data_IF_147856056992
#
_entry.id   IF_147856056992
#
_cell.length_a   1.000
_cell.length_b   1.000
_cell.length_c   1.000
_cell.angle_alpha   90.00
_cell.angle_beta   90.00
_cell.angle_gamma   90.00
#
_symmetry.space_group_name_H-M   'P 1'
#
loop_
_entity.id
_entity.type
_entity.pdbx_description
1 polymer ?
#
# COMPACT_ATOMS: atom_id res chain seq x y z
N UNK A 1 -46.94 -83.60 -26.88
CA UNK A 1 -45.81 -83.45 -26.39
C UNK A 1 -45.61 -82.34 -27.40
N UNK A 2 -44.30 -81.13 -27.12
CA UNK A 2 -44.39 -80.41 -26.29
C UNK A 2 -44.47 -78.95 -26.74
N UNK A 3 -44.74 -77.98 -25.87
CA UNK A 3 -44.12 -76.71 -25.81
C UNK A 3 -43.11 -76.46 -25.26
N UNK A 4 -41.96 -75.20 -26.38
CA UNK A 4 -40.84 -74.99 -26.13
C UNK A 4 -41.15 -73.45 -25.20
N UNK A 5 -40.17 -73.60 -23.80
CA UNK A 5 -40.06 -72.66 -23.20
C UNK A 5 -38.92 -72.10 -23.10
N UNK A 6 -38.80 -70.80 -23.61
CA UNK A 6 -37.78 -69.79 -23.70
C UNK A 6 -37.15 -69.50 -22.18
N UNK A 7 -35.85 -69.63 -22.07
CA UNK A 7 -35.29 -69.33 -20.54
C UNK A 7 -34.71 -68.30 -20.90
N UNK A 8 -35.51 -67.27 -20.28
CA UNK A 8 -34.74 -65.48 -20.34
C UNK A 8 -33.03 -65.76 -19.67
N UNK A 9 -32.36 -65.06 -20.89
CA UNK A 9 -30.77 -64.33 -19.96
C UNK A 9 -31.06 -63.62 -18.75
N UNK A 10 -30.61 -64.16 -17.91
CA UNK A 10 -30.04 -63.46 -16.77
C UNK A 10 -28.96 -62.55 -16.62
N UNK A 11 -29.16 -61.71 -16.71
CA UNK A 11 -27.96 -60.32 -16.82
C UNK A 11 -26.80 -60.44 -15.38
N UNK A 12 -26.05 -60.61 -15.32
CA UNK A 12 -24.99 -60.15 -14.16
C UNK A 12 -24.40 -58.86 -14.12
N UNK A 13 -24.98 -58.52 -13.01
CA UNK A 13 -24.09 -57.45 -12.82
C UNK A 13 -23.14 -57.08 -12.11
N UNK A 14 -22.20 -56.74 -12.42
CA UNK A 14 -20.89 -56.50 -11.67
C UNK A 14 -20.85 -55.35 -10.75
N UNK A 15 -20.80 -56.38 -9.34
CA UNK A 15 -20.46 -55.42 -8.13
C UNK A 15 -19.24 -54.94 -7.86
N UNK A 16 -18.99 -53.16 -8.36
CA UNK A 16 -18.00 -53.33 -8.51
C UNK A 16 -18.11 -52.66 -6.76
N UNK A 17 -17.20 -53.38 -6.08
CA UNK A 17 -16.88 -52.89 -4.13
C UNK A 17 -16.26 -51.70 -4.04
N UNK A 18 -17.18 -50.65 -4.49
CA UNK A 18 -16.39 -49.31 -4.15
C UNK A 18 -16.04 -49.48 -2.38
N UNK A 19 -14.83 -48.81 -2.15
CA UNK A 19 -14.32 -48.31 -1.37
C UNK A 19 -15.32 -48.21 0.26
N UNK A 20 -14.88 -49.17 0.88
CA UNK A 20 -16.25 -48.86 1.85
C UNK A 20 -16.35 -47.26 2.73
N UNK A 21 -17.38 -47.03 3.30
CA UNK A 21 -17.70 -45.42 3.24
C UNK A 21 -16.70 -45.02 4.81
N UNK A 22 -16.44 -45.96 5.68
CA UNK A 22 -15.61 -45.93 6.86
C UNK A 22 -14.32 -45.45 6.46
N UNK A 23 -13.72 -45.89 5.20
CA UNK A 23 -12.60 -45.91 5.09
C UNK A 23 -12.37 -43.94 4.79
N UNK A 24 -13.36 -43.50 4.59
CA UNK A 24 -13.67 -41.83 4.34
C UNK A 24 -13.33 -40.81 5.43
N UNK A 25 -14.18 -41.49 6.94
CA UNK A 25 -14.32 -41.06 7.97
C UNK A 25 -12.70 -41.37 8.21
N UNK A 26 -12.17 -42.46 8.75
CA UNK A 26 -10.32 -42.46 8.57
C UNK A 26 -9.49 -41.73 8.30
N UNK A 27 -9.83 -40.84 7.03
CA UNK A 27 -9.27 -40.26 6.45
C UNK A 27 -9.27 -38.72 6.92
N UNK A 28 -10.56 -38.62 7.18
CA UNK A 28 -11.10 -37.42 8.00
C UNK A 28 -10.21 -37.19 8.53
N UNK A 29 -10.22 -38.04 9.87
CA UNK A 29 -9.87 -37.70 11.58
C UNK A 29 -8.53 -37.45 11.69
N UNK A 30 -7.34 -38.66 10.98
CA UNK A 30 -6.49 -38.30 9.93
C UNK A 30 -5.24 -36.77 10.05
N UNK A 31 -6.41 -36.41 8.88
CA UNK A 31 -5.74 -35.07 8.25
C UNK A 31 -6.39 -33.81 9.50
N UNK A 32 -7.78 -34.60 10.34
CA UNK A 32 -8.10 -33.21 11.24
C UNK A 32 -6.98 -33.39 12.13
N UNK A 33 -6.33 -34.34 12.56
CA UNK A 33 -5.48 -34.40 14.06
C UNK A 33 -4.19 -34.47 13.68
N UNK A 34 -3.91 -33.99 12.26
CA UNK A 34 -2.32 -33.85 11.92
C UNK A 34 -2.60 -31.91 11.41
N UNK A 35 -3.75 -31.37 11.53
CA UNK A 35 -3.77 -29.94 11.50
C UNK A 35 -4.10 -29.32 12.61
N UNK A 36 -4.11 -30.21 14.17
CA UNK A 36 -4.17 -30.08 15.32
C UNK A 36 -2.90 -30.29 15.78
N UNK A 37 -1.80 -30.90 15.64
CA UNK A 37 -1.11 -31.26 15.99
C UNK A 37 -0.08 -30.11 15.35
N UNK A 38 -0.09 -29.66 14.24
CA UNK A 38 0.49 -28.82 13.24
C UNK A 38 0.11 -27.40 14.09
N UNK A 39 -0.98 -27.04 14.78
CA UNK A 39 -1.66 -25.71 15.63
C UNK A 39 -0.92 -25.65 16.99
N UNK A 40 -0.40 -26.79 17.34
CA UNK A 40 -0.21 -26.43 18.86
C UNK A 40 1.51 -26.87 18.85
N UNK A 41 2.24 -27.41 17.56
CA UNK A 41 3.32 -27.09 17.58
C UNK A 41 3.94 -25.85 17.25
N UNK A 42 2.93 -24.78 16.27
CA UNK A 42 3.14 -24.38 15.91
C UNK A 42 2.65 -22.73 16.10
N UNK A 43 2.11 -22.69 17.56
CA UNK A 43 2.03 -21.75 18.27
C UNK A 43 1.30 -20.00 17.58
N UNK A 44 0.45 -20.72 16.75
CA UNK A 44 0.02 -19.24 16.16
C UNK A 44 -1.37 -18.65 16.76
N UNK A 45 -1.79 -19.59 17.82
CA UNK A 45 -2.74 -19.24 18.21
C UNK A 45 -2.39 -18.60 20.05
N UNK A 46 -1.58 -18.99 20.42
CA UNK A 46 -1.22 -18.81 21.83
C UNK A 46 -0.43 -17.11 21.59
N UNK A 47 -0.65 -16.46 20.44
CA UNK A 47 0.37 -15.32 20.27
C UNK A 47 -0.62 -14.25 20.69
N UNK A 48 -1.71 -14.65 21.12
CA UNK A 48 -3.42 -13.66 20.43
C UNK A 48 -3.17 -13.71 22.28
N UNK A 49 -2.77 -14.09 22.99
CA UNK A 49 -3.14 -13.99 24.59
C UNK A 49 -1.68 -13.69 25.61
N UNK A 50 -1.40 -12.36 24.11
CA UNK A 50 -0.46 -11.38 25.33
C UNK A 50 -1.09 -10.87 26.37
N UNK A 51 -0.93 -11.36 27.49
CA UNK A 51 -1.48 -10.65 28.88
C UNK A 51 -0.62 -9.73 29.07
N UNK A 52 -1.04 -8.48 29.24
CA UNK A 52 -0.68 -7.71 29.56
C UNK A 52 -0.88 -6.94 30.91
N UNK A 53 -0.69 -8.20 31.60
CA UNK A 53 -0.72 -7.42 33.24
C UNK A 53 0.42 -6.96 33.70
N UNK A 54 0.02 -5.83 34.46
CA UNK A 54 1.66 -5.11 34.94
C UNK A 54 2.28 -6.12 35.79
N UNK A 55 2.98 -6.55 35.90
CA UNK A 55 4.11 -7.22 37.18
C UNK A 55 4.24 -6.53 38.11
N UNK A 56 3.99 -6.64 39.23
CA UNK A 56 3.98 -5.65 40.41
C UNK A 56 5.69 -5.83 40.49
N UNK A 57 6.12 -4.57 40.44
CA UNK A 57 7.94 -4.33 40.46
C UNK A 57 7.68 -4.46 42.13
N UNK A 58 9.31 -5.47 42.22
CA UNK A 58 9.31 -5.73 43.84
C UNK A 58 10.72 -5.23 44.32
N UNK A 59 10.58 -3.66 43.88
CA UNK A 59 11.66 -2.45 44.33
C UNK A 59 11.08 -1.57 44.33
N UNK A 60 9.80 -1.69 44.47
CA UNK A 60 8.79 -0.12 45.15
C UNK A 60 9.17 -0.41 46.53
N UNK A 61 10.21 -0.27 47.47
CA UNK A 61 9.97 -0.08 48.87
C UNK A 61 10.78 1.52 48.98
N UNK A 62 9.38 2.65 49.56
CA UNK A 62 9.27 4.01 50.24
C UNK A 62 10.46 3.93 51.13
N UNK A 63 11.15 5.45 50.47
CA UNK A 63 12.15 5.85 51.24
C UNK A 63 11.05 6.63 52.08
N UNK A 64 11.31 6.15 53.40
CA UNK A 64 10.47 7.11 55.13
C UNK A 64 11.64 8.16 54.72
N UNK A 65 11.89 9.28 54.65
CA UNK A 65 13.13 10.46 54.69
C UNK A 65 13.09 10.17 56.83
N UNK A 66 14.38 10.86 56.42
CA UNK A 66 14.81 10.90 58.00
C UNK A 66 16.12 11.68 57.30
N UNK A 67 16.55 12.73 57.30
CA UNK A 67 17.82 14.00 57.86
C UNK A 67 18.80 13.13 58.57
N UNK A 68 19.80 14.29 59.25
CA UNK A 68 20.33 15.45 58.22
C UNK A 68 21.77 15.79 57.94
N UNK A 69 22.32 16.35 57.26
CA UNK A 69 23.27 17.44 57.36
C UNK A 69 25.08 16.65 56.97
N UNK A 70 25.61 17.47 56.13
CA UNK A 70 26.39 18.30 55.73
C UNK A 70 26.57 18.88 54.53
N UNK A 71 27.55 20.33 54.71
CA UNK A 71 27.47 21.77 53.74
C UNK A 71 28.26 21.15 52.47
N UNK A 72 27.39 21.35 51.19
CA UNK A 72 28.75 22.49 49.89
C UNK A 72 29.93 21.96 49.23
N UNK A 73 29.91 21.99 48.27
CA UNK A 73 29.19 23.10 47.13
C UNK A 73 29.13 21.75 45.76
N UNK A 74 28.72 22.72 44.77
CA UNK A 74 29.05 22.60 43.18
C UNK A 74 28.65 21.82 42.03
N UNK A 75 27.71 22.70 41.59
CA UNK A 75 27.51 22.06 40.07
C UNK A 75 25.50 22.19 40.10
N UNK A 76 25.62 23.12 39.22
CA UNK A 76 24.64 23.25 38.18
C UNK A 76 22.84 23.25 38.11
N UNK A 77 22.28 24.07 38.04
CA UNK A 77 20.53 23.72 37.58
C UNK A 77 20.32 22.50 36.62
N UNK A 78 18.98 22.31 37.85
CA UNK A 78 17.90 22.42 37.22
C UNK A 78 17.17 21.11 37.32
N UNK A 79 15.09 22.17 38.11
CA UNK A 79 14.59 21.20 38.63
C UNK A 79 13.36 21.00 37.84
N UNK A 80 13.05 19.48 37.72
CA UNK A 80 12.05 18.76 36.89
C UNK A 80 11.14 20.11 36.19
N UNK A 81 11.16 19.29 34.82
CA UNK A 81 10.16 20.04 33.84
C UNK A 81 8.91 19.19 33.67
N UNK A 82 7.72 19.27 34.35
CA UNK A 82 6.53 18.74 34.85
C UNK A 82 6.05 18.16 32.95
N UNK A 83 4.85 17.42 33.04
CA UNK A 83 4.68 17.17 31.66
C UNK A 83 3.83 18.41 30.98
N UNK A 84 4.28 18.19 29.63
CA UNK A 84 3.39 19.38 29.24
C UNK A 84 2.23 17.79 28.35
N UNK A 85 1.12 18.97 28.43
CA UNK A 85 -0.38 17.86 27.96
C UNK A 85 -0.31 18.26 26.48
N UNK A 86 0.07 17.51 25.02
CA UNK A 86 -0.16 18.49 24.00
C UNK A 86 -1.37 17.76 23.38
N UNK A 87 -3.01 18.64 23.56
CA UNK A 87 -3.96 18.41 23.50
C UNK A 87 -4.12 18.82 22.09
N UNK A 88 -2.93 18.85 20.80
CA UNK A 88 -3.66 19.28 19.33
C UNK A 88 -3.01 17.87 18.92
N UNK A 89 -2.67 16.57 19.10
CA UNK A 89 -2.73 15.48 19.04
C UNK A 89 -3.81 14.83 18.45
N UNK A 90 -4.77 15.27 18.85
CA UNK A 90 -6.34 14.23 19.34
C UNK A 90 -7.39 15.35 18.47
N UNK A 91 -7.05 15.75 17.07
CA UNK A 91 -7.77 15.93 16.52
C UNK A 91 -8.62 16.28 15.03
N UNK A 92 -7.67 15.15 14.20
CA UNK A 92 -8.24 14.80 13.07
C UNK A 92 -7.96 13.68 12.47
N UNK A 93 -7.98 12.78 13.78
CA UNK A 93 -8.90 11.21 12.91
C UNK A 93 -10.03 11.39 12.38
N UNK A 94 -10.57 12.09 11.29
CA UNK A 94 -12.04 12.06 10.36
C UNK A 94 -10.99 11.95 8.97
N UNK A 95 -10.63 10.42 8.76
CA UNK A 95 -10.46 10.11 7.31
C UNK A 95 -12.11 10.02 6.71
N UNK A 96 -12.65 10.90 6.30
CA UNK A 96 -14.08 10.61 5.75
C UNK A 96 -13.53 10.06 4.02
N UNK A 97 -13.82 8.63 3.84
CA UNK A 97 -14.09 7.87 2.75
C UNK A 97 -15.23 8.22 2.04
N UNK A 98 -14.33 9.52 0.72
CA UNK A 98 -15.53 10.39 0.18
C UNK A 98 -15.85 9.03 -0.55
N UNK A 99 -16.84 8.28 -1.27
CA UNK A 99 -17.10 7.48 -2.26
C UNK A 99 -16.97 7.95 -3.55
N UNK A 100 -16.85 7.39 -4.69
CA UNK A 100 -16.77 7.44 -5.82
C UNK A 100 -17.51 8.86 -7.07
N UNK A 101 -18.93 8.49 -6.02
CA UNK A 101 -20.08 9.35 -6.27
C UNK A 101 -19.73 10.45 -6.18
N UNK A 102 -19.45 11.33 -5.46
CA UNK A 102 -18.92 12.74 -4.99
C UNK A 102 -17.54 13.33 -6.26
N UNK A 103 -16.68 12.60 -6.21
CA UNK A 103 -16.12 12.64 -7.25
C UNK A 103 -16.17 12.93 -8.57
N UNK A 104 -17.22 11.98 -9.14
CA UNK A 104 -17.60 11.81 -10.10
C UNK A 104 -18.69 12.92 -10.42
N UNK A 105 -19.74 13.33 -9.30
CA UNK A 105 -20.29 14.47 -9.49
C UNK A 105 -20.03 15.86 -9.80
N UNK A 106 -18.47 15.82 -8.46
CA UNK A 106 -18.14 17.25 -8.95
C UNK A 106 -17.52 17.64 -10.13
N UNK A 107 -16.76 16.44 -10.84
CA UNK A 107 -15.87 16.49 -12.14
C UNK A 107 -16.77 16.51 -13.15
N UNK A 108 -18.28 15.98 -13.28
CA UNK A 108 -19.22 16.56 -14.56
C UNK A 108 -19.62 18.24 -13.99
N UNK A 109 -19.70 18.57 -12.39
CA UNK A 109 -20.01 20.34 -12.34
C UNK A 109 -18.89 21.09 -12.58
N UNK A 110 -17.42 20.83 -12.50
CA UNK A 110 -16.19 21.35 -13.28
C UNK A 110 -15.84 21.26 -15.16
N UNK A 111 -16.73 20.33 -15.85
CA UNK A 111 -17.19 20.37 -17.06
C UNK A 111 -17.83 21.37 -17.40
N UNK A 112 -19.61 21.52 -16.93
CA UNK A 112 -20.13 22.58 -17.26
C UNK A 112 -19.52 23.67 -17.09
N UNK A 113 -18.75 23.99 -16.18
CA UNK A 113 -18.29 25.04 -15.80
C UNK A 113 -17.18 25.91 -16.62
N UNK A 114 -16.42 24.96 -17.16
CA UNK A 114 -15.31 24.90 -18.56
C UNK A 114 -16.41 25.30 -19.83
N UNK A 115 -16.97 24.24 -20.24
CA UNK A 115 -18.37 25.02 -21.40
C UNK A 115 -18.84 26.00 -21.19
N UNK A 116 -19.60 26.62 -20.63
CA UNK A 116 -19.94 27.57 -19.92
C UNK A 116 -18.83 28.47 -20.26
N UNK A 117 -17.97 28.83 -19.95
CA UNK A 117 -16.65 29.73 -19.71
C UNK A 117 -16.24 29.42 -21.12
N UNK A 118 -15.92 28.71 -22.14
CA UNK A 118 -15.95 28.90 -23.48
C UNK A 118 -16.69 29.22 -24.95
N UNK A 119 -18.10 29.14 -24.06
CA UNK A 119 -19.04 29.27 -24.93
C UNK A 119 -18.99 31.59 -24.73
N UNK A 120 -18.73 32.15 -23.55
CA UNK A 120 -18.21 33.45 -23.49
C UNK A 120 -17.21 34.08 -23.91
N UNK A 121 -16.05 33.49 -24.46
CA UNK A 121 -14.62 33.83 -25.20
C UNK A 121 -15.48 34.33 -26.84
N UNK A 122 -16.37 34.66 -27.41
CA UNK A 122 -16.17 35.01 -28.33
C UNK A 122 -16.50 36.55 -28.96
N UNK A 123 -15.61 37.54 -27.98
CA UNK A 123 -16.14 38.74 -27.77
C UNK A 123 -14.85 40.04 -28.13
N UNK A 124 -13.77 39.41 -27.65
CA UNK A 124 -12.69 40.22 -27.20
C UNK A 124 -11.07 40.02 -28.41
N UNK A 125 -11.25 39.43 -29.30
CA UNK A 125 -10.32 38.79 -30.33
C UNK A 125 -10.17 39.32 -31.51
N UNK A 126 -11.35 40.68 -31.87
CA UNK A 126 -11.30 41.04 -33.66
C UNK A 126 -11.31 42.04 -33.14
N UNK A 127 -10.08 43.00 -32.52
CA UNK A 127 -9.97 44.67 -32.60
C UNK A 127 -8.36 45.06 -32.61
N UNK A 128 -7.66 44.26 -32.88
CA UNK A 128 -6.01 44.48 -32.79
C UNK A 128 -5.52 44.24 -34.61
N UNK A 129 -6.30 44.61 -35.44
CA UNK A 129 -5.69 44.95 -37.17
C UNK A 129 -5.46 45.88 -37.91
N UNK A 130 -4.46 46.91 -37.50
CA UNK A 130 -4.12 47.77 -38.43
C UNK A 130 -2.60 48.07 -38.91
N UNK A 131 -1.86 48.27 -39.64
CA UNK A 131 -0.44 48.20 -40.00
C UNK A 131 0.59 48.84 -40.26
N UNK A 132 1.84 48.23 -39.77
CA UNK A 132 3.15 48.93 -40.90
C UNK A 132 3.84 50.44 -40.46
N UNK A 133 4.51 50.39 -39.69
CA UNK A 133 6.00 50.36 -40.79
C UNK A 133 6.95 50.83 -39.80
N UNK A 134 8.72 50.60 -39.70
CA UNK A 134 10.24 50.79 -39.27
C UNK A 134 10.71 50.13 -38.55
N UNK A 135 11.70 50.46 -38.42
CA UNK A 135 12.76 49.35 -38.39
C UNK A 135 13.45 48.70 -37.38
N UNK A 136 14.30 47.86 -37.84
CA UNK A 136 15.15 47.13 -36.75
C UNK A 136 16.05 47.44 -35.63
N UNK A 137 15.82 47.34 -34.93
CA UNK A 137 16.66 47.39 -34.26
C UNK A 137 17.42 45.85 -33.49
N UNK A 138 18.44 45.70 -34.66
CA UNK A 138 19.33 44.88 -33.99
C UNK A 138 19.49 44.37 -32.89
N UNK A 139 19.93 43.57 -32.00
CA UNK A 139 20.44 43.06 -30.45
C UNK A 139 21.07 41.79 -30.84
N UNK A 140 21.85 42.10 -30.63
CA UNK A 140 22.50 40.60 -31.02
C UNK A 140 22.04 39.46 -30.07
N UNK A 141 21.97 38.24 -30.89
CA UNK A 141 22.43 36.97 -30.31
C UNK A 141 23.68 36.63 -30.08
N UNK A 142 24.02 36.48 -28.65
CA UNK A 142 25.55 36.47 -27.96
C UNK A 142 24.49 35.03 -27.69
N UNK A 143 24.99 33.87 -28.04
CA UNK A 143 24.97 32.66 -27.29
C UNK A 143 25.74 32.61 -26.07
N UNK A 144 24.96 32.36 -25.31
CA UNK A 144 25.54 31.85 -23.79
C UNK A 144 24.55 30.26 -23.68
N UNK A 145 25.56 29.28 -23.45
CA UNK A 145 25.30 27.60 -23.91
C UNK A 145 23.67 27.50 -22.85
N UNK A 146 22.93 26.73 -23.20
CA UNK A 146 21.90 26.00 -22.91
C UNK A 146 22.21 26.02 -20.93
N UNK A 147 22.27 26.20 -20.29
CA UNK A 147 22.05 26.29 -18.63
C UNK A 147 20.96 25.08 -18.84
N UNK A 148 21.18 24.07 -19.04
CA UNK A 148 20.36 22.65 -18.38
C UNK A 148 19.21 23.04 -17.67
N UNK A 149 17.96 24.07 -17.97
CA UNK A 149 16.99 23.52 -17.04
C UNK A 149 16.60 22.07 -16.17
N UNK A 150 17.00 22.03 -15.21
CA UNK A 150 17.01 20.69 -14.68
C UNK A 150 15.43 20.83 -14.05
N UNK A 151 14.74 19.69 -14.42
CA UNK A 151 13.78 19.62 -14.77
C UNK A 151 13.30 20.00 -13.36
N UNK A 152 12.74 20.90 -12.56
CA UNK A 152 12.18 20.78 -11.18
C UNK A 152 11.01 19.51 -10.72
N UNK A 153 11.32 18.69 -9.96
CA UNK A 153 10.53 17.80 -10.08
C UNK A 153 9.22 18.03 -9.81
N UNK A 154 8.16 17.96 -10.29
CA UNK A 154 6.60 18.07 -10.61
C UNK A 154 6.18 18.27 -9.25
N UNK A 155 6.06 19.33 -8.91
CA UNK A 155 5.29 18.78 -7.06
C UNK A 155 3.66 19.21 -7.82
N UNK A 156 3.61 18.24 -8.04
CA UNK A 156 1.88 17.66 -8.16
C UNK A 156 1.86 15.92 -8.14
N UNK A 157 1.24 15.58 -7.01
CA UNK A 157 0.10 14.31 -6.59
C UNK A 157 0.69 13.44 -8.09
N UNK A 158 1.83 12.60 -7.05
CA UNK A 158 2.78 11.89 -8.30
C UNK A 158 2.01 10.25 -7.77
N UNK A 159 1.62 9.83 -8.87
CA UNK A 159 0.42 8.57 -8.43
C UNK A 159 2.06 7.02 -8.29
N UNK A 160 2.34 6.39 -7.24
CA UNK A 160 3.18 5.53 -7.52
C UNK A 160 2.14 4.38 -7.52
N UNK A 161 3.36 3.61 -7.53
CA UNK A 161 2.61 1.77 -7.85
C UNK A 161 3.37 0.87 -6.74
N UNK A 162 2.76 0.53 -6.18
CA UNK A 162 3.63 -0.39 -4.50
C UNK A 162 3.48 -2.05 -5.01
N UNK A 163 4.61 -2.46 -5.60
CA UNK A 163 4.62 -4.01 -5.84
C UNK A 163 4.84 -5.18 -4.54
N UNK A 164 5.86 -4.72 -3.68
CA UNK A 164 5.60 -5.28 -2.67
C UNK A 164 6.88 -4.67 -1.31
N UNK A 165 6.87 -5.29 -0.44
CA UNK A 165 7.84 -4.94 1.13
C UNK A 165 8.15 -6.40 1.31
N UNK A 166 10.12 -6.40 1.25
CA UNK A 166 10.15 -7.48 1.99
C UNK A 166 11.40 -6.99 2.91
N UNK A 167 11.21 -8.12 4.03
CA UNK A 167 12.01 -8.45 5.11
C UNK A 167 13.82 -8.03 4.54
N UNK A 168 13.96 -8.66 3.68
CA UNK A 168 15.47 -8.87 3.05
C UNK A 168 15.28 -8.09 2.19
N UNK A 169 16.55 -7.41 1.70
CA UNK A 169 16.97 -6.32 0.57
C UNK A 169 17.10 -7.00 -1.00
N UNK A 170 17.83 -8.35 -0.37
CA UNK A 170 18.33 -9.20 -1.68
C UNK A 170 16.90 -9.56 -2.62
N UNK A 171 15.50 -10.04 -1.53
CA UNK A 171 14.26 -10.21 -2.48
C UNK A 171 13.86 -9.41 -2.85
N UNK A 172 13.88 -8.21 -2.53
CA UNK A 172 13.30 -6.78 -3.19
C UNK A 172 14.59 -6.31 -4.04
N UNK A 173 15.69 -6.64 -3.89
CA UNK A 173 16.80 -6.67 -5.10
C UNK A 173 16.18 -7.74 -6.61
N UNK A 174 16.15 -8.71 -6.11
CA UNK A 174 15.31 -9.60 -7.24
C UNK A 174 14.14 -9.45 -8.22
N UNK A 175 13.42 -9.23 -6.98
CA UNK A 175 12.04 -8.65 -7.79
C UNK A 175 12.17 -6.91 -8.96
N UNK A 176 12.86 -6.41 -7.93
CA UNK A 176 13.62 -4.97 -9.08
C UNK A 176 14.06 -5.21 -10.30
N UNK A 177 15.01 -6.54 -10.33
CA UNK A 177 15.97 -6.75 -11.22
C UNK A 177 14.98 -7.84 -12.52
N UNK A 178 14.20 -8.34 -12.04
CA UNK A 178 12.81 -8.72 -12.56
C UNK A 178 11.68 -8.04 -12.99
N UNK A 179 11.67 -6.98 -12.38
CA UNK A 179 10.73 -5.61 -13.31
C UNK A 179 11.48 -4.94 -13.91
N UNK A 180 12.67 -4.63 -14.15
CA UNK A 180 13.64 -3.78 -15.01
C UNK A 180 13.64 -5.17 -16.69
N UNK A 181 13.92 -6.73 -16.04
CA UNK A 181 13.67 -6.88 -17.35
C UNK A 181 12.64 -7.04 -18.12
N UNK A 182 11.49 -6.65 -17.54
CA UNK A 182 10.15 -6.19 -17.99
C UNK A 182 9.87 -4.95 -18.48
N UNK A 183 11.03 -3.86 -18.36
CA UNK A 183 10.90 -2.55 -19.14
C UNK A 183 9.92 -1.81 -17.52
N UNK A 184 10.22 -2.53 -16.33
CA UNK A 184 9.87 -1.28 -15.30
C UNK A 184 10.65 -0.88 -14.59
N UNK A 185 10.76 0.40 -14.39
CA UNK A 185 11.50 0.95 -13.18
C UNK A 185 11.21 0.93 -12.07
N UNK A 186 11.82 0.00 -11.15
CA UNK A 186 11.53 -0.46 -10.02
C UNK A 186 12.42 0.50 -8.77
N UNK A 187 12.10 1.07 -7.75
CA UNK A 187 12.69 1.50 -6.87
C UNK A 187 12.30 1.10 -5.57
N UNK A 188 13.70 0.57 -4.62
CA UNK A 188 13.51 -0.17 -3.53
C UNK A 188 14.05 1.08 -2.24
N UNK A 189 12.83 0.96 -1.03
CA UNK A 189 13.37 1.94 -0.34
C UNK A 189 13.21 0.98 0.98
N UNK A 190 13.86 1.73 2.03
CA UNK A 190 14.31 0.91 3.14
C UNK A 190 12.84 1.72 4.07
N UNK A 191 12.53 1.87 5.04
CA UNK A 191 11.54 1.95 6.23
C UNK A 191 11.33 1.11 7.42
N UNK A 192 11.40 1.68 8.91
CA UNK A 192 10.97 0.90 9.79
C UNK A 192 9.84 1.25 9.87
N UNK A 193 9.37 -0.04 10.42
CA UNK A 193 7.84 0.02 10.71
C UNK A 193 8.29 -1.22 12.48
N UNK A 194 7.25 -0.31 12.90
CA UNK A 194 7.57 -0.96 14.75
C UNK A 194 8.86 -1.71 15.33
N UNK A 195 9.93 -1.28 14.62
CA UNK A 195 11.10 -2.20 14.78
C UNK A 195 12.01 -3.17 13.72
N UNK A 196 11.08 -3.31 13.06
CA UNK A 196 11.50 -4.09 11.49
C UNK A 196 11.97 -3.31 10.17
N UNK A 197 12.71 -3.24 10.03
CA UNK A 197 13.33 -2.74 8.85
C UNK A 197 12.92 -3.94 7.33
N UNK A 198 11.71 -3.14 6.69
CA UNK A 198 11.13 -3.37 5.37
C UNK A 198 11.63 -2.94 3.84
N UNK A 199 12.24 -3.59 3.05
CA UNK A 199 12.33 -3.22 1.31
C UNK A 199 10.97 -2.72 0.38
N UNK A 200 10.70 -1.59 0.49
CA UNK A 200 9.52 -1.46 -0.06
C UNK A 200 9.87 -1.16 -1.66
N UNK A 201 9.65 -2.24 -2.12
CA UNK A 201 9.58 -1.84 -3.77
C UNK A 201 8.83 -1.02 -4.59
N UNK A 202 8.96 0.07 -5.06
CA UNK A 202 7.63 0.99 -5.52
C UNK A 202 8.10 1.19 -6.93
N UNK A 203 6.98 1.43 -7.80
CA UNK A 203 7.92 1.96 -9.47
C UNK A 203 7.29 3.19 -9.48
N UNK A 204 7.88 4.02 -10.51
CA UNK A 204 7.86 5.36 -10.04
C UNK A 204 6.74 6.03 -10.38
N UNK A 205 6.62 7.43 -9.91
CA UNK A 205 5.71 8.77 -10.10
C UNK A 205 5.00 8.65 -11.43
N UNK A 206 3.93 8.14 -11.81
CA UNK A 206 2.94 7.86 -13.00
C UNK A 206 2.09 9.25 -12.71
N UNK A 207 2.20 9.95 -14.06
CA UNK A 207 1.61 11.23 -14.49
C UNK A 207 -0.07 11.03 -13.78
N UNK A 208 -0.48 9.97 -14.00
CA UNK A 208 -2.41 9.70 -13.86
C UNK A 208 -2.32 8.43 -13.80
N UNK A 209 -3.29 8.37 -13.40
CA UNK A 209 -4.17 7.22 -12.66
C UNK A 209 -4.92 6.45 -13.86
N UNK A 210 -4.89 6.45 -15.33
CA UNK A 210 -4.91 6.07 -16.26
C UNK A 210 -4.00 5.04 -16.56
N UNK A 211 -2.69 5.65 -16.41
CA UNK A 211 -1.09 4.86 -16.68
C UNK A 211 -0.75 3.90 -15.64
N UNK A 212 -1.38 4.39 -14.57
CA UNK A 212 -0.68 3.06 -13.24
C UNK A 212 -1.72 1.92 -13.42
N UNK A 213 -2.93 2.35 -13.85
CA UNK A 213 -3.67 1.47 -14.24
C UNK A 213 -3.30 0.53 -15.50
N UNK A 214 -2.69 0.77 -16.49
CA UNK A 214 -2.46 0.36 -16.98
C UNK A 214 -1.11 -0.52 -16.97
N UNK A 215 -0.61 -0.12 -16.16
CA UNK A 215 0.85 -0.32 -15.67
C UNK A 215 0.65 -1.73 -14.65
N UNK A 216 -0.32 -1.87 -13.76
CA UNK A 216 -0.82 -2.78 -12.69
C UNK A 216 -1.50 -3.86 -13.37
N UNK A 217 -2.03 -3.53 -14.62
CA UNK A 217 -2.63 -4.87 -15.40
C UNK A 217 -1.63 -5.54 -15.80
N UNK A 218 -0.48 -4.95 -16.77
CA UNK A 218 0.56 -5.73 -17.54
C UNK A 218 1.48 -5.92 -16.11
N UNK A 219 1.49 -6.19 -14.79
CA UNK A 219 1.82 -6.42 -14.19
C UNK A 219 1.45 -7.66 -13.37
N UNK A 220 -0.11 -7.55 -13.22
CA UNK A 220 -0.51 -8.77 -13.16
C UNK A 220 -1.11 -9.92 -14.14
N UNK A 221 -0.53 -9.75 -15.42
CA UNK A 221 -0.39 -10.58 -16.40
C UNK A 221 1.13 -11.40 -16.12
N UNK A 222 2.21 -10.06 -15.41
CA UNK A 222 3.46 -11.28 -15.18
C UNK A 222 2.96 -11.76 -14.14
N UNK A 223 1.63 -11.83 -13.54
CA UNK A 223 1.53 -12.62 -11.78
C UNK A 223 3.00 -11.88 -10.85
N UNK A 224 2.36 -10.60 -10.95
CA UNK A 224 3.27 -9.50 -10.00
C UNK A 224 1.56 -9.03 -9.77
N UNK A 225 1.78 -8.95 -8.59
CA UNK A 225 0.45 -7.84 -8.09
C UNK A 225 0.94 -6.16 -7.35
N UNK A 226 0.40 -5.61 -7.53
CA UNK A 226 0.58 -4.18 -7.34
C UNK A 226 -0.09 -3.03 -6.67
N UNK A 227 -0.63 -2.57 -5.51
CA UNK A 227 -0.93 -1.76 -4.88
C UNK A 227 -1.02 -0.06 -5.67
N UNK A 228 -2.06 0.68 -6.00
CA UNK A 228 -1.90 2.08 -6.02
C UNK A 228 -2.04 2.33 -4.95
N UNK A 229 -0.89 3.94 -4.78
CA UNK A 229 -0.80 4.62 -3.92
C UNK A 229 -0.64 6.11 -4.53
N UNK A 230 -2.05 6.80 -4.17
CA UNK A 230 -2.19 8.25 -4.72
C UNK A 230 -1.57 8.91 -3.43
N UNK A 231 0.12 10.09 -4.22
CA UNK A 231 0.56 10.29 -3.01
C UNK A 231 -0.51 11.96 -2.79
N UNK A 232 -0.53 11.65 -1.64
CA UNK A 232 -1.82 12.85 -0.69
C UNK A 232 -1.01 13.90 -0.68
N UNK A 233 -1.69 14.86 -0.62
CA UNK A 233 -0.92 16.29 -0.53
C UNK A 233 -1.22 16.80 1.18
#
# INVERSE_FOLDING_TARGET
MAARKNKGRQAVRNARSGFPTWGYIAIGVLLGGILMVIVIRGSLLTSLRKQDVPQANPQATAQRGSEPGVLEPAGNDSTPRKPQYDFYSVLSEKEVRIPDAEISAQARAEQQQKQLAAQQRPAAAQQASAPANTPAAISENITAAPASAVPTPATGSGYLLQVGAFPNAADAETLKAKLALQGFVANVRSVNIGGQTYHRVRLGPFRSATELESTKQRLATAGINAIALKEGR
#
